data_IF_054682821484
#
_entry.id   IF_054682821484
#
_cell.length_a   1.000
_cell.length_b   1.000
_cell.length_c   1.000
_cell.angle_alpha   90.00
_cell.angle_beta   90.00
_cell.angle_gamma   90.00
#
_symmetry.space_group_name_H-M   'P 1'
#
loop_
_entity.id
_entity.type
_entity.pdbx_description
1 polymer ?
#
# COMPACT_ATOMS: atom_id res chain seq x y z
N UNK A 1 37.56 25.64 -15.68
CA UNK A 1 37.27 24.56 -14.48
C UNK A 1 36.42 24.99 -13.41
N UNK A 2 35.73 26.43 -13.55
CA UNK A 2 34.62 26.94 -12.81
C UNK A 2 33.15 25.77 -12.86
N UNK A 3 33.01 25.37 -13.95
CA UNK A 3 31.07 25.22 -14.04
C UNK A 3 30.91 23.55 -13.62
N UNK A 4 32.04 23.24 -13.57
CA UNK A 4 31.42 21.38 -12.75
C UNK A 4 31.36 21.27 -11.50
N UNK A 5 32.49 22.16 -10.24
CA UNK A 5 31.84 22.29 -9.17
C UNK A 5 30.15 22.89 -8.82
N UNK A 6 30.00 23.65 -9.83
CA UNK A 6 28.06 23.86 -9.50
C UNK A 6 27.26 23.24 -9.16
N UNK A 7 27.60 22.51 -10.59
CA UNK A 7 26.59 21.12 -10.47
C UNK A 7 26.67 20.06 -9.48
N UNK A 8 27.74 19.67 -9.17
CA UNK A 8 27.69 18.72 -8.18
C UNK A 8 27.51 19.25 -6.63
N UNK A 9 27.27 20.26 -6.02
CA UNK A 9 26.82 20.73 -5.05
C UNK A 9 25.18 20.93 -5.11
N UNK A 10 24.38 21.21 -6.09
CA UNK A 10 23.16 20.81 -6.46
C UNK A 10 22.89 19.59 -6.54
N UNK A 11 23.34 18.35 -7.17
CA UNK A 11 22.99 17.04 -6.94
C UNK A 11 23.35 17.04 -5.59
N UNK A 12 23.64 16.60 -4.95
CA UNK A 12 24.36 16.49 -3.15
C UNK A 12 23.37 17.40 -2.52
N UNK A 13 22.83 18.70 -2.37
CA UNK A 13 21.96 19.40 -1.80
C UNK A 13 20.58 18.57 -1.96
N UNK A 14 19.94 18.32 -3.57
CA UNK A 14 18.80 17.32 -3.63
C UNK A 14 18.96 16.28 -2.79
N UNK A 15 19.65 15.13 -2.76
CA UNK A 15 19.77 14.27 -2.26
C UNK A 15 20.32 14.01 -0.78
N UNK A 16 20.51 15.37 -0.20
CA UNK A 16 20.49 15.91 1.25
C UNK A 16 19.24 16.30 1.51
N UNK A 17 18.27 16.93 0.67
CA UNK A 17 16.80 17.20 0.84
C UNK A 17 15.98 16.19 1.23
N UNK A 18 16.22 15.06 1.17
CA UNK A 18 15.45 13.83 1.15
C UNK A 18 15.67 13.45 2.63
N UNK A 19 14.35 13.83 3.00
CA UNK A 19 13.86 13.05 4.36
C UNK A 19 13.71 11.96 4.54
N UNK A 20 15.20 10.59 5.23
CA UNK A 20 14.92 9.39 5.28
C UNK A 20 16.20 8.70 5.15
N UNK A 21 16.28 7.21 5.38
CA UNK A 21 17.76 6.97 5.57
C UNK A 21 18.19 6.47 3.57
N UNK A 22 19.77 7.25 3.49
CA UNK A 22 19.76 7.02 2.06
C UNK A 22 19.86 5.61 1.84
N UNK A 23 20.16 4.62 2.29
CA UNK A 23 20.82 3.29 2.22
C UNK A 23 19.40 2.57 1.40
N UNK A 24 17.90 3.09 2.13
CA UNK A 24 16.56 2.82 1.91
C UNK A 24 16.46 2.86 0.51
N UNK A 25 16.90 4.37 0.37
CA UNK A 25 16.51 5.08 -1.19
C UNK A 25 17.46 4.35 -2.20
N UNK A 26 18.83 4.32 -1.63
CA UNK A 26 19.50 3.34 -2.48
C UNK A 26 18.90 1.74 -3.08
N UNK A 27 18.39 0.96 -2.13
CA UNK A 27 17.82 -0.31 -2.22
C UNK A 27 16.72 0.04 -3.12
N UNK A 28 15.53 1.02 -3.08
CA UNK A 28 14.75 0.77 -3.85
C UNK A 28 14.88 1.17 -5.44
N UNK A 29 15.74 2.39 -5.29
CA UNK A 29 16.46 2.80 -7.03
C UNK A 29 17.07 1.01 -7.30
N UNK A 30 17.43 0.62 -6.52
CA UNK A 30 18.26 -0.46 -7.32
C UNK A 30 17.54 -2.01 -7.49
N UNK A 31 16.16 -1.73 -6.72
CA UNK A 31 15.39 -2.53 -6.88
C UNK A 31 14.01 -2.51 -8.15
N UNK A 32 14.31 -1.11 -8.24
CA UNK A 32 13.26 -0.42 -9.50
C UNK A 32 14.09 -1.20 -10.88
N UNK A 33 15.43 -0.62 -10.48
CA UNK A 33 16.27 -1.13 -11.94
C UNK A 33 16.46 -3.06 -12.15
N UNK A 34 16.16 -3.33 -11.20
CA UNK A 34 16.41 -4.84 -11.09
C UNK A 34 14.96 -5.26 -11.55
N UNK A 35 13.92 -4.35 -11.16
CA UNK A 35 12.31 -5.06 -12.04
C UNK A 35 12.16 -4.63 -13.09
N UNK A 36 12.79 -3.39 -13.65
CA UNK A 36 12.95 -2.88 -15.19
C UNK A 36 13.73 -3.85 -15.95
N UNK A 37 14.47 -4.62 -15.92
CA UNK A 37 15.99 -5.63 -16.27
C UNK A 37 14.99 -6.50 -16.44
N UNK A 38 14.16 -7.19 -15.26
CA UNK A 38 13.62 -8.90 -15.17
C UNK A 38 12.12 -8.32 -15.97
N UNK A 39 11.33 -7.38 -16.31
CA UNK A 39 9.95 -7.35 -16.69
C UNK A 39 10.58 -7.60 -18.64
N UNK A 40 11.52 -6.54 -18.90
CA UNK A 40 12.27 -6.49 -20.25
C UNK A 40 12.84 -7.99 -20.82
N UNK A 41 13.53 -8.30 -19.93
CA UNK A 41 13.60 -10.01 -19.96
C UNK A 41 12.03 -10.59 -20.47
N UNK A 42 11.76 -10.89 -19.25
CA UNK A 42 10.33 -12.10 -19.40
C UNK A 42 8.94 -11.34 -20.62
N UNK A 43 9.26 -9.99 -20.97
CA UNK A 43 8.11 -9.31 -22.07
C UNK A 43 8.24 -10.24 -23.24
N UNK A 44 9.15 -10.68 -23.69
CA UNK A 44 9.74 -11.19 -25.32
C UNK A 44 8.29 -12.37 -25.69
N UNK A 45 7.93 -13.06 -24.28
CA UNK A 45 6.70 -14.25 -25.09
C UNK A 45 5.70 -13.61 -24.93
N UNK A 46 5.49 -12.54 -23.96
CA UNK A 46 3.83 -11.79 -23.36
C UNK A 46 3.71 -11.16 -24.87
N UNK A 47 4.34 -10.08 -25.67
CA UNK A 47 4.85 -9.50 -26.57
C UNK A 47 4.10 -10.38 -27.67
N UNK A 48 4.55 -11.92 -28.02
CA UNK A 48 4.12 -12.81 -29.13
C UNK A 48 2.69 -13.25 -28.77
N UNK A 49 2.16 -13.72 -27.70
CA UNK A 49 1.16 -13.74 -27.16
C UNK A 49 -0.09 -13.03 -27.40
N UNK A 50 0.24 -11.26 -26.55
CA UNK A 50 -0.66 -10.51 -26.78
C UNK A 50 -0.52 -9.61 -28.07
N UNK A 51 0.19 -9.95 -29.13
CA UNK A 51 0.04 -9.38 -30.76
C UNK A 51 0.56 -7.76 -30.24
N UNK A 52 1.26 -7.24 -29.14
CA UNK A 52 1.97 -6.04 -29.03
C UNK A 52 3.08 -5.64 -29.23
N UNK A 53 3.92 -4.93 -28.73
CA UNK A 53 5.13 -4.56 -29.30
C UNK A 53 5.46 -4.88 -27.64
N UNK A 54 7.01 -4.57 -27.52
CA UNK A 54 7.73 -4.76 -26.65
C UNK A 54 7.80 -3.68 -25.67
N UNK A 55 7.82 -2.64 -26.52
CA UNK A 55 7.89 -1.40 -26.05
C UNK A 55 6.90 -0.95 -25.39
N UNK A 56 5.60 -0.93 -26.16
CA UNK A 56 4.53 -1.33 -25.36
C UNK A 56 4.24 -1.04 -23.74
N UNK A 57 4.35 -2.72 -23.39
CA UNK A 57 4.52 -3.19 -22.17
C UNK A 57 5.17 -2.55 -21.62
N UNK A 58 6.71 -2.46 -21.68
CA UNK A 58 7.36 -1.27 -21.12
C UNK A 58 7.30 0.12 -20.75
N UNK A 59 6.52 0.47 -21.23
CA UNK A 59 6.34 1.91 -21.31
C UNK A 59 4.82 2.09 -20.07
N UNK A 60 4.22 1.50 -20.45
CA UNK A 60 3.35 1.25 -19.21
C UNK A 60 3.47 0.97 -17.88
N UNK A 61 4.32 -0.15 -17.83
CA UNK A 61 4.99 -0.51 -16.40
C UNK A 61 5.90 0.91 -16.26
N UNK A 62 6.78 1.43 -16.99
CA UNK A 62 7.88 2.67 -16.22
C UNK A 62 6.49 3.63 -15.64
N UNK A 63 5.56 4.12 -16.36
CA UNK A 63 4.65 5.02 -16.17
C UNK A 63 4.15 4.49 -14.92
N UNK A 64 3.56 2.96 -14.68
CA UNK A 64 2.93 2.70 -13.31
C UNK A 64 4.28 2.52 -12.38
N UNK A 65 5.56 2.62 -12.22
CA UNK A 65 6.78 2.75 -11.46
C UNK A 65 6.77 4.19 -11.13
N UNK A 66 6.72 4.82 -12.11
CA UNK A 66 7.09 6.28 -12.11
C UNK A 66 6.05 6.90 -10.91
N UNK A 67 4.62 6.55 -11.41
CA UNK A 67 3.29 6.72 -10.02
C UNK A 67 3.74 6.57 -9.07
N UNK A 68 4.61 4.74 -8.93
CA UNK A 68 4.16 4.31 -7.61
C UNK A 68 5.38 5.34 -6.61
N UNK A 69 6.81 5.56 -7.62
CA UNK A 69 8.04 6.57 -7.07
C UNK A 69 6.86 7.90 -6.55
N UNK A 70 6.16 9.02 -7.58
CA UNK A 70 5.86 10.01 -7.07
C UNK A 70 4.71 9.74 -6.10
N UNK A 71 3.87 8.51 -5.71
CA UNK A 71 3.32 8.47 -4.67
C UNK A 71 3.98 8.43 -3.07
N UNK A 72 5.33 7.66 -3.57
CA UNK A 72 6.22 7.37 -2.30
C UNK A 72 7.08 8.98 -1.69
N UNK A 73 7.36 9.67 -2.94
CA UNK A 73 7.74 10.90 -2.79
C UNK A 73 6.63 11.88 -1.63
N UNK A 74 5.71 11.40 -1.70
CA UNK A 74 4.20 12.85 -1.74
C UNK A 74 4.36 12.12 -0.05
N UNK A 75 3.91 11.13 0.09
CA UNK A 75 3.89 9.89 1.02
C UNK A 75 5.06 10.42 2.39
N UNK A 76 6.41 10.44 1.75
CA UNK A 76 7.25 10.90 2.48
C UNK A 76 7.40 12.60 3.10
N UNK A 77 7.24 13.37 2.15
CA UNK A 77 6.55 14.46 2.23
C UNK A 77 5.48 15.27 3.56
N UNK A 78 4.53 14.26 3.92
CA UNK A 78 3.50 14.40 4.47
C UNK A 78 4.30 14.07 5.75
N UNK A 79 4.42 15.24 6.98
CA UNK A 79 4.44 15.41 8.29
C UNK A 79 3.84 14.75 9.36
N UNK A 80 2.90 14.97 8.65
CA UNK A 80 1.79 15.20 9.82
C UNK A 80 1.09 13.12 10.16
N UNK A 81 1.55 12.93 11.64
CA UNK A 81 1.20 11.50 11.86
C UNK A 81 -0.63 11.39 11.76
N UNK A 82 -0.82 12.37 12.12
CA UNK A 82 -2.33 12.52 12.32
C UNK A 82 -3.18 12.07 10.82
N UNK A 83 -2.24 12.50 9.64
CA UNK A 83 -3.11 12.18 8.57
C UNK A 83 -2.69 10.53 7.76
N UNK A 84 -1.95 9.60 8.89
CA UNK A 84 -1.40 8.64 8.36
C UNK A 84 -2.57 7.78 9.40
N UNK A 85 -2.81 8.37 10.65
CA UNK A 85 -3.99 7.91 11.53
C UNK A 85 -5.21 7.30 10.75
N UNK A 86 -5.43 8.71 10.14
CA UNK A 86 -7.15 8.36 9.13
C UNK A 86 -6.48 7.64 7.95
N UNK A 87 -5.27 7.67 7.18
CA UNK A 87 -5.00 6.29 6.10
C UNK A 87 -5.67 5.41 6.36
N UNK A 88 -4.81 5.13 7.64
CA UNK A 88 -4.64 3.69 8.08
C UNK A 88 -5.78 3.23 8.46
N UNK A 89 -7.21 3.64 9.18
CA UNK A 89 -8.24 3.56 9.48
C UNK A 89 -9.26 3.07 8.20
N UNK A 90 -9.28 4.08 7.49
CA UNK A 90 -9.79 4.08 5.94
C UNK A 90 -9.23 3.33 5.23
N UNK A 91 -7.93 2.68 4.89
CA UNK A 91 -7.60 1.48 4.31
C UNK A 91 -7.66 0.37 5.01
N UNK A 92 -7.91 -0.01 6.13
CA UNK A 92 -8.79 -1.38 6.84
C UNK A 92 -9.94 -1.29 6.09
N UNK A 93 -11.02 0.14 6.53
CA UNK A 93 -11.85 -0.36 6.08
C UNK A 93 -12.46 -0.58 4.52
N UNK A 94 -11.36 -0.08 3.54
CA UNK A 94 -11.47 -0.23 1.81
C UNK A 94 -11.15 -1.41 1.74
N UNK A 95 -10.11 -2.09 2.85
CA UNK A 95 -9.70 -3.60 2.20
C UNK A 95 -10.83 -4.78 2.61
N UNK A 96 -11.28 -4.72 3.97
CA UNK A 96 -12.76 -5.69 4.23
C UNK A 96 -13.52 -5.55 3.43
N UNK A 97 -14.08 -4.29 2.99
CA UNK A 97 -14.74 -3.92 1.53
C UNK A 97 -14.44 -4.54 0.27
N UNK A 98 -13.04 -4.87 -0.14
CA UNK A 98 -12.59 -4.94 -1.32
C UNK A 98 -12.50 -6.71 -1.34
N UNK A 99 -12.19 -7.29 -0.12
CA UNK A 99 -12.64 -8.58 0.30
C UNK A 99 -13.63 -8.71 0.27
N UNK A 100 -14.82 -8.21 0.91
CA UNK A 100 -16.18 -8.70 0.67
C UNK A 100 -16.59 -8.81 -0.65
N UNK A 101 -16.17 -7.98 -1.40
CA UNK A 101 -16.62 -7.94 -2.75
C UNK A 101 -16.23 -9.18 -3.34
N UNK A 102 -14.81 -9.24 -2.72
CA UNK A 102 -14.02 -10.68 -3.48
C UNK A 102 -14.81 -12.20 -3.34
N UNK A 103 -14.86 -12.15 -1.92
CA UNK A 103 -15.27 -13.07 -1.14
C UNK A 103 -16.70 -13.48 -1.89
N UNK A 104 -17.90 -12.61 -1.74
CA UNK A 104 -19.36 -12.16 -2.34
C UNK A 104 -19.17 -12.82 -3.84
N UNK A 105 -18.16 -12.57 -4.56
CA UNK A 105 -18.00 -12.47 -5.89
C UNK A 105 -19.31 -11.66 -6.87
N UNK A 106 -19.00 -10.55 -5.91
CA UNK A 106 -20.07 -9.49 -6.87
C UNK A 106 -19.72 -8.85 -7.97
N UNK A 107 -20.40 -8.50 -8.86
CA UNK A 107 -20.12 -7.62 -10.02
C UNK A 107 -21.30 -6.77 -9.70
N UNK A 108 -20.57 -5.54 -9.57
CA UNK A 108 -21.98 -4.00 -9.85
C UNK A 108 -21.30 -3.27 -10.36
N UNK A 109 -22.04 -3.32 -11.33
CA UNK A 109 -21.23 -1.72 -12.67
C UNK A 109 -19.79 -1.91 -12.91
N UNK A 110 -18.86 -0.60 -12.54
CA UNK A 110 -17.59 -0.75 -12.41
C UNK A 110 -16.60 -1.69 -11.98
N UNK A 111 -17.39 -2.39 -10.78
CA UNK A 111 -16.57 -3.27 -9.71
C UNK A 111 -16.67 -4.28 -10.24
N UNK A 112 -15.68 -5.28 -10.45
CA UNK A 112 -15.98 -6.92 -11.20
C UNK A 112 -14.59 -7.13 -10.39
N UNK A 113 -15.34 -8.36 -9.85
CA UNK A 113 -14.14 -9.70 -9.49
C UNK A 113 -13.70 -10.12 -10.52
N UNK A 114 -12.73 -10.62 -10.36
CA UNK A 114 -12.10 -11.34 -12.17
C UNK A 114 -11.03 -12.47 -11.61
N UNK A 115 -11.92 -13.59 -12.28
CA UNK A 115 -11.06 -14.89 -12.03
C UNK A 115 -9.61 -15.29 -12.62
N UNK A 116 -8.77 -14.97 -11.89
CA UNK A 116 -7.45 -14.99 -13.04
C UNK A 116 -6.63 -16.06 -12.18
N UNK A 117 -6.35 -17.25 -12.85
CA UNK A 117 -4.90 -17.94 -12.51
C UNK A 117 -5.84 -19.13 -11.23
N UNK A 118 -6.73 -19.21 -11.43
CA UNK A 118 -7.62 -20.39 -10.72
C UNK A 118 -7.79 -19.80 -9.38
N UNK A 119 -7.69 -18.37 -9.21
CA UNK A 119 -8.57 -18.00 -8.08
C UNK A 119 -9.10 -16.39 -8.11
N UNK A 120 -9.77 -16.30 -7.40
CA UNK A 120 -10.69 -14.40 -6.98
C UNK A 120 -9.12 -13.73 -6.62
N UNK A 121 -8.83 -13.12 -7.06
CA UNK A 121 -7.51 -11.94 -6.84
C UNK A 121 -7.59 -10.82 -6.66
N UNK A 122 -8.35 -10.17 -7.92
CA UNK A 122 -8.14 -9.56 -8.83
C UNK A 122 -9.91 -8.70 -8.88
N UNK A 123 -9.88 -7.13 -8.51
CA UNK A 123 -10.89 -6.53 -8.69
C UNK A 123 -10.63 -5.72 -9.91
N UNK A 124 -11.37 -5.80 -10.79
CA UNK A 124 -11.61 -4.71 -11.98
C UNK A 124 -12.01 -3.61 -11.59
N UNK A 125 -11.58 -1.96 -11.20
CA UNK A 125 -12.20 -0.88 -10.86
C UNK A 125 -11.81 0.58 -12.42
N UNK A 126 -12.85 0.61 -12.81
CA UNK A 126 -12.86 1.63 -13.72
C UNK A 126 -11.92 0.73 -14.99
N UNK A 127 -11.69 -0.46 -15.23
CA UNK A 127 -10.26 -0.75 -16.37
C UNK A 127 -9.18 -1.12 -15.61
N UNK A 128 -8.71 -0.03 -14.25
CA UNK A 128 -7.91 -0.89 -13.74
C UNK A 128 -8.03 -2.11 -12.95
N UNK A 129 -7.03 -3.27 -13.05
CA UNK A 129 -6.76 -4.62 -12.37
C UNK A 129 -6.23 -4.03 -10.91
N UNK A 130 -6.70 -4.05 -10.26
CA UNK A 130 -6.10 -4.05 -8.68
C UNK A 130 -6.22 -5.96 -7.88
N UNK A 131 -4.92 -5.74 -7.40
CA UNK A 131 -4.76 -6.89 -6.19
C UNK A 131 -4.82 -6.76 -5.15
N UNK A 132 -6.03 -7.31 -5.21
CA UNK A 132 -6.63 -6.81 -3.92
C UNK A 132 -5.76 -7.00 -2.72
N UNK A 133 -5.20 -8.10 -2.33
CA UNK A 133 -4.33 -9.06 -1.44
C UNK A 133 -2.77 -7.99 -0.78
N UNK A 134 -2.12 -7.36 -2.01
CA UNK A 134 -1.22 -6.46 -2.12
C UNK A 134 -1.77 -5.52 -1.14
N UNK A 135 -3.32 -4.66 -1.81
CA UNK A 135 -3.69 -3.23 -1.13
C UNK A 135 -3.41 -3.85 0.38
N UNK A 136 -4.79 -5.23 0.78
CA UNK A 136 -4.95 -5.21 2.06
C UNK A 136 -3.80 -5.80 3.16
N UNK A 137 -2.52 -6.09 2.67
CA UNK A 137 -1.47 -6.41 3.30
C UNK A 137 -0.64 -4.71 3.68
N UNK A 138 -0.51 -3.92 3.03
CA UNK A 138 -0.19 -2.49 3.26
C UNK A 138 -1.30 -1.55 4.33
N UNK A 139 -2.31 -2.14 3.87
CA UNK A 139 -3.50 -1.55 4.55
C UNK A 139 -3.73 -1.92 5.99
N UNK A 140 -3.30 -3.50 6.52
CA UNK A 140 -2.90 -4.30 7.50
C UNK A 140 -1.72 -4.00 8.17
N UNK A 141 -0.72 -3.96 7.84
CA UNK A 141 0.81 -3.47 8.27
C UNK A 141 0.18 -1.62 9.06
N UNK A 142 0.07 -0.87 8.06
CA UNK A 142 -0.38 0.33 8.90
C UNK A 142 -1.60 0.30 9.80
N UNK A 143 -2.70 -0.19 9.84
CA UNK A 143 -3.60 -0.81 10.77
C UNK A 143 -2.87 -1.03 12.26
N UNK A 144 -2.41 -1.70 12.13
CA UNK A 144 -1.63 -2.40 13.43
C UNK A 144 -0.53 -2.18 13.50
N UNK A 145 0.09 -1.03 12.62
CA UNK A 145 1.00 -0.33 13.51
C UNK A 145 -0.03 1.01 14.63
N UNK A 146 -0.82 1.57 13.74
CA UNK A 146 -1.36 2.68 14.57
C UNK A 146 -2.15 1.93 15.92
N UNK A 147 -2.72 0.55 15.75
CA UNK A 147 -3.49 0.37 16.83
C UNK A 147 -2.32 0.10 18.09
N UNK A 148 -1.08 -0.91 17.94
CA UNK A 148 -0.51 -0.92 18.67
C UNK A 148 0.17 -0.04 19.32
N UNK A 149 0.32 1.38 18.58
CA UNK A 149 0.72 2.57 19.17
C UNK A 149 -0.04 3.05 19.72
N UNK A 150 -2.01 3.19 19.38
CA UNK A 150 -2.57 3.84 20.22
C UNK A 150 -3.23 2.55 21.45
N UNK A 151 -2.50 1.11 21.46
CA UNK A 151 -2.73 0.58 22.62
C UNK A 151 -1.67 1.14 23.51
N UNK A 152 -0.16 1.29 23.09
CA UNK A 152 0.47 1.90 24.22
C UNK A 152 0.10 3.16 25.11
N UNK A 153 -0.48 4.24 23.96
CA UNK A 153 -0.80 5.37 24.04
C UNK A 153 -2.19 5.66 25.30
N UNK A 154 -2.85 4.63 24.86
CA UNK A 154 -4.67 4.48 25.45
C UNK A 154 -5.02 5.66 25.53
N UNK A 155 -4.63 5.62 23.42
CA UNK A 155 -5.58 6.37 22.79
C UNK A 155 -6.81 5.89 21.84
N UNK A 156 -7.36 5.12 22.67
CA UNK A 156 -8.63 4.90 22.10
C UNK A 156 -9.84 5.59 22.07
N UNK A 157 -10.15 6.41 21.26
CA UNK A 157 -11.38 7.11 21.31
C UNK A 157 -12.72 6.82 21.48
N UNK A 158 -12.73 5.89 20.44
CA UNK A 158 -14.36 4.79 20.87
C UNK A 158 -14.51 3.86 21.83
N UNK A 159 -13.52 3.30 22.48
CA UNK A 159 -13.38 2.23 23.46
C UNK A 159 -13.42 3.23 25.08
N UNK A 160 -12.89 4.36 24.97
CA UNK A 160 -13.11 5.16 26.50
C UNK A 160 -13.87 5.79 26.24
N UNK A 161 -14.81 6.33 24.95
CA UNK A 161 -16.20 6.70 25.10
C UNK A 161 -17.59 5.55 25.63
N UNK A 162 -16.97 3.80 24.47
CA UNK A 162 -18.02 3.14 25.67
C UNK A 162 -17.38 2.52 26.70
N UNK A 163 -16.31 2.85 27.01
CA UNK A 163 -15.96 2.11 28.39
C UNK A 163 -16.63 3.06 29.45
N UNK A 164 -16.97 4.17 29.24
CA UNK A 164 -18.15 5.14 30.28
C UNK A 164 -19.18 4.23 30.63
N UNK A 165 -19.92 3.73 29.66
CA UNK A 165 -21.39 3.07 29.67
C UNK A 165 -21.16 1.40 30.36
N UNK A 166 -20.16 1.00 29.41
CA UNK A 166 -19.68 -0.77 29.72
C UNK A 166 -18.62 -0.95 30.10
N UNK A 167 -18.43 -1.12 31.82
CA UNK A 167 -17.06 -1.20 32.36
C UNK A 167 -16.24 -2.38 31.68
N UNK A 168 -16.16 -3.49 30.83
CA UNK A 168 -15.44 -4.33 30.40
C UNK A 168 -14.97 -3.61 29.16
N UNK A 169 -15.73 -2.63 28.57
CA UNK A 169 -14.82 -2.13 27.29
C UNK A 169 -13.36 -1.18 27.96
N UNK A 170 -13.21 -1.20 29.54
CA UNK A 170 -12.46 -0.48 29.57
C UNK A 170 -11.17 -1.48 30.07
N UNK A 171 -11.39 -2.55 30.10
CA UNK A 171 -10.29 -3.77 30.78
C UNK A 171 -9.10 -3.66 29.57
N UNK A 172 -7.82 -3.97 29.56
CA UNK A 172 -6.73 -3.79 28.33
C UNK A 172 -6.80 -5.12 27.68
N UNK A 173 -7.28 -6.36 28.13
CA UNK A 173 -7.60 -7.64 26.98
C UNK A 173 -8.65 -7.08 26.31
N UNK A 174 -9.67 -6.62 26.47
CA UNK A 174 -11.08 -6.49 25.72
C UNK A 174 -10.22 -5.25 24.51
N UNK A 175 -9.52 -3.97 24.95
CA UNK A 175 -9.02 -3.42 23.51
C UNK A 175 -7.93 -4.07 23.08
N UNK A 176 -6.86 -4.83 23.51
CA UNK A 176 -6.16 -5.81 23.12
C UNK A 176 -7.22 -6.67 21.92
N UNK A 177 -7.85 -7.23 22.30
CA UNK A 177 -8.99 -8.10 21.32
C UNK A 177 -9.59 -7.76 20.45
N UNK A 178 -10.45 -6.17 20.75
CA UNK A 178 -11.37 -6.03 19.53
C UNK A 178 -10.02 -5.19 18.85
N UNK A 179 -8.87 -4.56 18.63
CA UNK A 179 -8.39 -3.58 18.00
C UNK A 179 -7.16 -4.21 17.28
N UNK A 180 -6.77 -5.93 18.05
CA UNK A 180 -5.70 -5.94 17.24
C UNK A 180 -5.75 -7.52 16.99
N UNK A 181 -6.84 -8.02 17.61
CA UNK A 181 -7.05 -9.78 17.20
C UNK A 181 -8.13 -10.02 16.22
N UNK A 182 -9.13 -8.89 16.47
CA UNK A 182 -10.28 -8.99 15.40
C UNK A 182 -10.15 -8.73 14.17
N UNK A 183 -9.51 -7.30 14.02
CA UNK A 183 -8.86 -7.22 12.39
C UNK A 183 -8.31 -8.15 11.60
N UNK A 184 -7.26 -8.56 12.38
CA UNK A 184 -6.24 -9.73 12.16
C UNK A 184 -7.20 -11.03 11.93
N UNK A 185 -8.20 -11.74 12.91
CA UNK A 185 -8.82 -13.05 12.47
C UNK A 185 -10.14 -12.44 11.44
N UNK A 186 -10.71 -11.21 11.32
CA UNK A 186 -11.49 -10.37 10.26
C UNK A 186 -10.41 -10.87 8.74
N UNK A 187 -9.75 -10.25 8.53
CA UNK A 187 -8.82 -10.77 7.38
C UNK A 187 -8.38 -12.16 6.95
N UNK A 188 -7.82 -12.96 7.64
CA UNK A 188 -7.25 -14.34 7.74
C UNK A 188 -8.54 -15.07 7.08
N UNK A 189 -9.89 -14.87 7.72
CA UNK A 189 -11.11 -15.35 7.42
C UNK A 189 -11.53 -15.08 6.14
N UNK A 190 -11.32 -13.68 5.70
CA UNK A 190 -11.57 -13.14 4.38
C UNK A 190 -10.77 -13.57 3.26
N UNK A 191 -9.38 -14.08 3.01
CA UNK A 191 -8.76 -14.81 2.48
C UNK A 191 -8.30 -15.76 2.31
#
# INVERSE_FOLDING_TARGET
MAGETKKKKTLWNFVDSFEGDKVVWMIVMLLILLSIVAIFSSTSLLALQQKTTRMAIISEQLVLTLGGLAIILICCSIKKIGFFRIVSQLGYAVSIGLLLILALHITVGPVKALYLNQAWRIVSVLGLQVHVFEVVKVAMIMYLAWAVNAFRNDSFMIANHLGKKYPLWNKPLTKKIVYIYVPIFSVCLLI
#
